data_IF_709662791136
#
_entry.id   IF_709662791136
#
_cell.length_a   1.000
_cell.length_b   1.000
_cell.length_c   1.000
_cell.angle_alpha   90.00
_cell.angle_beta   90.00
_cell.angle_gamma   90.00
#
_symmetry.space_group_name_H-M   'P 1'
#
loop_
_entity.id
_entity.type
_entity.pdbx_description
1 polymer ?
#
# COMPACT_ATOMS: atom_id res chain seq x y z
N UNK A 1 -9.44 -7.83 0.73
CA UNK A 1 -9.27 -6.88 1.96
C UNK A 1 -8.72 -6.61 2.81
N UNK A 2 -8.38 -7.41 3.76
CA UNK A 2 -7.59 -7.67 5.27
C UNK A 2 -6.01 -7.40 4.96
N UNK A 3 -5.60 -7.94 3.89
CA UNK A 3 -4.03 -7.39 3.55
C UNK A 3 -4.05 -5.95 3.45
N UNK A 4 -5.10 -5.22 2.62
CA UNK A 4 -4.55 -4.13 2.02
C UNK A 4 -5.21 -3.36 3.16
N UNK A 5 -5.72 -3.48 4.64
CA UNK A 5 -5.92 -2.60 5.83
C UNK A 5 -4.62 -2.80 6.86
N UNK A 6 -4.08 -4.19 6.91
CA UNK A 6 -3.22 -4.55 7.55
C UNK A 6 -1.92 -3.77 7.11
N UNK A 7 -1.84 -3.18 5.81
CA UNK A 7 -0.53 -2.78 4.98
C UNK A 7 -0.78 -0.95 5.50
N UNK A 8 -2.15 -0.73 5.16
CA UNK A 8 -2.44 1.22 5.50
C UNK A 8 -2.47 1.45 6.97
N UNK A 9 -2.67 0.05 8.00
CA UNK A 9 -2.58 -0.13 9.52
C UNK A 9 -0.69 0.62 9.79
N UNK A 10 0.55 -0.04 8.56
CA UNK A 10 1.67 0.30 9.25
C UNK A 10 1.89 1.65 8.22
N UNK A 11 1.32 2.83 7.85
CA UNK A 11 1.81 3.70 6.76
C UNK A 11 1.26 5.14 7.92
N UNK A 12 2.26 6.10 7.41
CA UNK A 12 1.81 7.34 7.49
C UNK A 12 0.21 7.79 7.33
N UNK A 13 -0.29 8.74 7.79
CA UNK A 13 -1.26 9.32 7.07
C UNK A 13 -1.54 9.71 6.10
N UNK A 14 -0.05 10.43 4.96
CA UNK A 14 0.01 10.81 4.05
C UNK A 14 0.41 9.53 2.91
N UNK A 15 1.04 8.81 3.35
CA UNK A 15 1.20 7.00 2.71
C UNK A 15 -0.30 6.54 2.65
N UNK A 16 -1.06 6.37 3.61
CA UNK A 16 -2.84 5.67 3.70
C UNK A 16 -3.18 6.61 2.73
N UNK A 17 -3.53 8.14 2.82
CA UNK A 17 -3.68 8.80 1.64
C UNK A 17 -3.57 8.27 0.52
N UNK A 18 -2.14 7.99 0.34
CA UNK A 18 -1.82 7.74 -1.59
C UNK A 18 -2.27 6.66 -1.65
N UNK A 19 -2.44 5.73 -0.47
CA UNK A 19 -2.64 4.06 -0.96
C UNK A 19 -4.75 4.36 -1.22
N UNK A 20 -4.74 4.65 -0.50
CA UNK A 20 -6.38 4.78 -0.91
C UNK A 20 -6.97 5.40 -2.11
N UNK A 21 -5.92 6.58 -2.36
CA UNK A 21 -6.07 7.37 -3.75
C UNK A 21 -5.82 5.93 -5.04
N UNK A 22 -4.78 5.46 -4.54
CA UNK A 22 -4.22 4.02 -5.14
C UNK A 22 -4.82 2.74 -4.88
N UNK A 23 -5.63 2.63 -4.39
CA UNK A 23 -6.37 1.29 -4.07
C UNK A 23 -6.12 0.50 -5.20
N UNK A 24 -6.67 0.71 -6.30
CA UNK A 24 -6.65 -0.84 -7.26
C UNK A 24 -5.03 -0.86 -7.77
N UNK A 25 -3.96 -0.23 -7.62
CA UNK A 25 -2.74 -0.55 -7.76
C UNK A 25 -2.03 -1.21 -6.89
N UNK A 26 -2.45 -0.91 -5.60
CA UNK A 26 -1.71 -2.00 -4.04
C UNK A 26 -2.55 -3.14 -4.09
N UNK A 27 -3.90 -3.18 -4.61
CA UNK A 27 -4.95 -4.08 -4.58
C UNK A 27 -4.44 -5.20 -5.83
N UNK A 28 -3.68 -4.60 -7.14
CA UNK A 28 -3.05 -5.67 -8.23
C UNK A 28 -1.49 -6.51 -7.59
N UNK A 29 -0.61 -5.59 -6.78
CA UNK A 29 0.63 -5.71 -6.16
C UNK A 29 -0.19 -6.99 -5.01
N UNK A 30 -0.67 -6.78 -4.25
CA UNK A 30 -1.23 -7.84 -3.30
C UNK A 30 -2.00 -8.96 -4.40
N UNK A 31 -2.07 -9.07 -5.32
CA UNK A 31 -2.91 -9.84 -6.09
C UNK A 31 -1.84 -10.74 -6.80
N UNK A 32 -0.46 -10.14 -7.24
CA UNK A 32 0.70 -10.30 -7.95
C UNK A 32 0.97 -10.83 -7.20
N UNK A 33 0.99 -11.19 -5.57
CA UNK A 33 2.12 -11.84 -4.41
C UNK A 33 3.43 -10.88 -3.94
N UNK A 34 3.04 -9.71 -4.31
CA UNK A 34 4.47 -8.77 -4.41
C UNK A 34 5.01 -9.07 -2.65
N UNK A 35 5.70 -8.63 -1.96
CA UNK A 35 6.26 -8.70 -0.65
C UNK A 35 5.35 -7.86 -0.04
N UNK A 36 5.15 -7.84 1.30
CA UNK A 36 4.45 -6.30 1.88
C UNK A 36 5.37 -5.05 2.28
N UNK A 37 6.46 -6.02 2.76
CA UNK A 37 7.94 -5.02 2.48
C UNK A 37 7.93 -4.07 1.44
N UNK A 38 8.26 -4.48 0.27
CA UNK A 38 7.98 -4.04 -0.73
C UNK A 38 6.97 -3.36 -1.29
N UNK A 39 5.63 -3.23 -1.28
CA UNK A 39 4.62 -2.88 -1.14
C UNK A 39 4.33 -1.76 -0.34
N UNK A 40 4.77 -1.71 0.74
CA UNK A 40 4.77 -0.45 1.78
C UNK A 40 6.36 0.54 1.51
N UNK A 41 7.19 -0.26 1.10
CA UNK A 41 8.33 0.63 0.61
C UNK A 41 8.11 1.49 -0.18
N UNK A 42 7.14 0.99 -1.48
CA UNK A 42 7.08 1.86 -2.59
C UNK A 42 6.06 2.91 -2.36
N UNK A 43 5.12 2.25 -1.45
CA UNK A 43 3.94 3.56 -1.03
C UNK A 43 4.62 4.84 -0.58
N UNK A 44 5.88 4.52 0.33
CA UNK A 44 6.08 5.82 0.80
C UNK A 44 6.79 6.69 -0.29
N UNK A 45 8.34 5.45 -1.14
CA UNK A 45 8.17 6.46 -2.21
C UNK A 45 7.19 7.08 -3.37
N UNK A 46 6.38 6.91 -3.29
CA UNK A 46 5.02 7.08 -4.23
C UNK A 46 4.64 8.42 -3.38
N UNK A 47 4.52 8.24 -2.56
CA UNK A 47 3.86 9.57 -1.27
C UNK A 47 4.46 10.23 -0.93
N UNK A 48 5.95 10.65 -1.04
CA UNK A 48 6.84 11.68 -1.13
C UNK A 48 6.77 12.48 -2.04
#
# INVERSE_FOLDING_TARGET
MAIFMNIVAQLSVRAAAWAYANKGKVLAWIRDGLGIDWIIKKIYESAQ
#
